data_IF_144099955929
#
_entry.id   IF_144099955929
#
_cell.length_a   1.000
_cell.length_b   1.000
_cell.length_c   1.000
_cell.angle_alpha   90.00
_cell.angle_beta   90.00
_cell.angle_gamma   90.00
#
_symmetry.space_group_name_H-M   'P 1'
#
loop_
_entity.id
_entity.type
_entity.pdbx_description
1 polymer ?
#
# COMPACT_ATOMS: atom_id res chain seq x y z
N UNK A 1 -8.39 -1.53 0.75
CA UNK A 1 -8.72 0.20 -0.18
C UNK A 1 -8.22 -0.03 -1.15
N UNK A 2 -9.68 0.29 -1.83
CA UNK A 2 -9.22 0.01 -3.45
C UNK A 2 -8.43 1.18 -4.18
N UNK A 3 -9.01 2.49 -3.81
CA UNK A 3 -8.34 3.39 -4.34
C UNK A 3 -8.59 4.70 -3.49
N UNK A 4 -8.37 5.98 -3.40
CA UNK A 4 -8.55 6.99 -2.71
C UNK A 4 -9.65 7.87 -3.61
N UNK A 5 -11.13 7.45 -3.40
CA UNK A 5 -12.16 8.15 -4.46
C UNK A 5 -12.32 9.17 -3.43
N UNK A 6 -12.93 10.24 -4.71
CA UNK A 6 -14.02 11.16 -3.97
C UNK A 6 -14.82 11.91 -5.55
N UNK A 7 -16.03 11.88 -5.19
CA UNK A 7 -17.10 12.47 -5.94
C UNK A 7 -17.19 14.34 -6.08
N UNK A 8 -15.93 14.68 -6.49
CA UNK A 8 -15.74 15.58 -7.37
C UNK A 8 -17.04 16.65 -7.92
N UNK A 9 -18.23 16.35 -8.08
CA UNK A 9 -19.33 16.75 -8.90
C UNK A 9 -20.53 16.73 -7.53
N UNK A 10 -20.61 16.01 -6.95
CA UNK A 10 -21.69 16.16 -5.85
C UNK A 10 -21.26 17.13 -4.50
N UNK A 11 -19.78 16.69 -4.24
CA UNK A 11 -19.00 17.52 -3.49
C UNK A 11 -19.04 18.80 -3.85
N UNK A 12 -19.22 19.36 -4.90
CA UNK A 12 -19.01 20.81 -5.36
C UNK A 12 -20.69 21.24 -5.39
N UNK A 13 -21.12 20.32 -5.41
CA UNK A 13 -22.85 20.79 -5.41
C UNK A 13 -23.60 20.83 -4.06
N UNK A 14 -22.30 20.54 -3.15
CA UNK A 14 -23.00 20.53 -1.65
C UNK A 14 -23.21 19.44 -0.97
N UNK A 15 -23.61 18.74 -1.32
CA UNK A 15 -24.16 17.40 -1.26
C UNK A 15 -23.19 16.64 -0.10
N UNK A 16 -24.31 16.70 1.24
CA UNK A 16 -23.60 16.53 2.29
C UNK A 16 -23.50 14.62 2.32
N UNK A 17 -23.83 13.60 1.46
CA UNK A 17 -23.49 12.39 0.87
C UNK A 17 -22.86 12.09 0.28
N UNK A 18 -21.98 12.71 -0.40
CA UNK A 18 -21.00 12.45 -1.78
C UNK A 18 -20.21 11.28 -1.43
N UNK A 19 -19.88 10.55 -2.37
CA UNK A 19 -18.46 9.83 -1.92
C UNK A 19 -17.54 10.00 -1.70
N UNK A 20 -16.86 8.91 -0.45
CA UNK A 20 -15.13 9.86 -0.31
C UNK A 20 -14.79 8.73 0.84
N UNK A 21 -13.58 8.67 0.21
CA UNK A 21 -12.74 7.51 1.33
C UNK A 21 -13.08 7.77 2.91
N UNK A 22 -12.12 9.16 2.89
CA UNK A 22 -12.42 9.35 3.99
C UNK A 22 -13.38 9.32 5.07
N UNK A 23 -14.90 9.71 4.54
CA UNK A 23 -15.75 9.38 5.23
C UNK A 23 -16.06 8.15 5.53
N UNK A 24 -15.94 7.04 3.75
CA UNK A 24 -16.70 5.80 3.95
C UNK A 24 -15.54 4.64 5.14
N UNK A 25 -14.30 5.23 5.61
CA UNK A 25 -13.36 4.65 6.18
C UNK A 25 -13.53 5.03 7.73
N UNK A 26 -14.12 6.77 8.35
CA UNK A 26 -14.48 6.82 9.26
C UNK A 26 -15.54 6.20 10.08
N UNK A 27 -16.42 5.77 8.95
CA UNK A 27 -17.77 5.11 9.22
C UNK A 27 -17.24 3.76 9.74
N UNK A 28 -16.74 2.76 8.73
CA UNK A 28 -15.76 1.58 9.09
C UNK A 28 -15.46 1.77 10.65
N UNK A 29 -14.06 2.50 10.94
CA UNK A 29 -13.86 2.58 12.28
C UNK A 29 -14.61 2.93 13.39
N UNK A 30 -15.63 3.21 13.32
CA UNK A 30 -16.87 4.00 14.52
C UNK A 30 -17.40 2.68 14.43
N UNK A 31 -17.70 1.74 13.30
CA UNK A 31 -18.29 0.24 13.62
C UNK A 31 -17.40 -0.78 14.03
N UNK A 32 -16.03 -0.68 13.72
CA UNK A 32 -15.02 -1.52 14.59
C UNK A 32 -14.57 -1.16 15.98
N UNK A 33 -14.97 0.39 16.62
CA UNK A 33 -14.86 0.37 17.72
C UNK A 33 -16.11 -0.13 18.47
N UNK A 34 -16.82 -0.24 18.31
CA UNK A 34 -17.81 -1.17 18.74
C UNK A 34 -17.84 -2.34 18.91
N UNK A 35 -16.84 -3.04 17.99
CA UNK A 35 -16.92 -4.50 18.39
C UNK A 35 -15.41 -4.28 19.03
N UNK A 36 -15.08 -3.20 19.43
CA UNK A 36 -13.51 -3.11 20.42
C UNK A 36 -12.47 -4.16 19.82
N UNK A 37 -12.20 -4.11 18.35
CA UNK A 37 -11.12 -4.41 18.01
C UNK A 37 -10.04 -3.89 18.54
N UNK A 38 -8.68 -4.71 18.80
CA UNK A 38 -7.21 -4.48 19.22
C UNK A 38 -6.34 -3.63 18.43
N UNK A 39 -6.81 -3.75 16.98
CA UNK A 39 -5.87 -3.15 15.94
C UNK A 39 -6.67 -2.87 14.53
N UNK A 40 -5.97 -2.36 13.73
CA UNK A 40 -6.40 -2.13 12.64
C UNK A 40 -5.16 -1.86 11.42
N UNK A 41 -5.63 -3.08 10.36
CA UNK A 41 -4.76 -3.17 8.73
C UNK A 41 -5.33 -2.04 7.90
N UNK A 42 -4.48 -1.03 7.76
CA UNK A 42 -5.22 -0.56 5.99
C UNK A 42 -4.37 -0.76 5.26
N UNK A 43 -5.37 -2.17 3.93
CA UNK A 43 -4.64 -2.93 2.62
C UNK A 43 -4.69 -1.65 2.21
N UNK A 44 -3.48 -1.25 1.43
CA UNK A 44 -3.54 -0.57 0.10
C UNK A 44 -2.89 -1.17 -0.99
N UNK A 45 -2.59 -2.68 -1.22
CA UNK A 45 -1.78 -3.65 -2.02
C UNK A 45 -2.54 -3.29 -3.51
N UNK A 46 -2.48 -3.05 -4.52
CA UNK A 46 -2.81 -2.94 -5.61
C UNK A 46 -3.46 -1.08 -6.10
N UNK A 47 -3.19 -0.35 -4.52
CA UNK A 47 -4.19 0.72 -4.76
C UNK A 47 -3.03 1.63 -5.90
N UNK A 48 -3.06 2.22 -6.62
CA UNK A 48 -2.39 3.02 -7.55
C UNK A 48 -2.81 4.00 -7.28
N UNK A 49 -3.20 4.72 -5.97
CA UNK A 49 -3.29 6.34 -5.72
C UNK A 49 -4.81 6.43 -5.85
N UNK A 50 -5.11 7.87 -6.06
CA UNK A 50 -6.57 8.77 -6.15
C UNK A 50 -6.39 10.31 -6.33
N UNK A 51 -7.54 10.81 -5.18
CA UNK A 51 -7.73 11.94 -5.02
C UNK A 51 -6.82 12.17 -3.42
N UNK A 52 -5.90 13.36 -4.02
CA UNK A 52 -5.15 14.08 -3.12
C UNK A 52 -5.63 14.58 -1.60
N UNK A 53 -6.89 15.41 -1.89
CA UNK A 53 -7.71 15.98 -0.59
C UNK A 53 -7.81 14.69 0.14
N UNK A 54 -8.44 13.05 -0.36
CA UNK A 54 -8.33 12.24 0.72
C UNK A 54 -7.41 11.33 1.12
N UNK A 55 -6.22 11.68 0.98
CA UNK A 55 -5.04 10.95 0.77
C UNK A 55 -4.61 11.82 2.94
N UNK A 56 -4.82 13.26 2.65
CA UNK A 56 -4.32 13.73 3.58
C UNK A 56 -6.05 13.70 4.67
N UNK A 57 -7.06 13.51 4.16
CA UNK A 57 -8.38 13.65 5.19
C UNK A 57 -8.44 12.33 5.97
N UNK A 58 -7.70 11.01 4.72
CA UNK A 58 -7.47 9.81 5.63
C UNK A 58 -6.73 10.02 6.42
N UNK A 59 -5.57 10.44 6.51
CA UNK A 59 -4.13 10.36 6.98
C UNK A 59 -4.66 11.19 8.92
N UNK A 60 -5.41 12.00 8.73
CA UNK A 60 -6.40 13.06 9.93
C UNK A 60 -6.90 12.26 10.89
N UNK A 61 -7.47 11.06 10.43
CA UNK A 61 -7.98 9.89 11.07
C UNK A 61 -7.61 8.98 11.88
N UNK A 62 -6.40 9.31 11.72
CA UNK A 62 -5.25 9.13 12.77
C UNK A 62 -3.87 9.86 13.51
N UNK A 63 -3.99 11.25 12.71
CA UNK A 63 -3.04 11.99 13.88
C UNK A 63 -3.66 13.25 14.26
N UNK A 64 -2.99 13.94 15.61
CA UNK A 64 -3.83 15.32 16.15
C UNK A 64 -3.41 15.88 15.48
N UNK A 65 -4.02 16.12 13.87
CA UNK A 65 -3.64 17.59 12.61
C UNK A 65 -1.81 18.05 12.72
N UNK A 66 -1.71 18.32 11.84
CA UNK A 66 -0.38 18.81 11.70
C UNK A 66 -0.14 18.62 9.75
N UNK A 67 1.06 18.87 9.15
CA UNK A 67 1.03 18.94 7.60
C UNK A 67 1.40 17.08 6.90
N UNK A 68 1.11 16.94 6.23
CA UNK A 68 0.55 15.78 5.54
C UNK A 68 1.50 15.43 4.10
N UNK A 69 1.98 16.39 3.37
CA UNK A 69 2.42 16.83 2.25
C UNK A 69 3.04 17.75 1.88
N UNK A 70 4.23 17.98 1.18
CA UNK A 70 4.42 19.16 0.47
C UNK A 70 4.11 18.60 -1.07
N UNK A 71 3.64 19.64 -1.82
CA UNK A 71 3.73 20.36 -2.83
C UNK A 71 4.68 21.32 -3.62
N UNK A 72 5.72 20.53 -4.26
CA UNK A 72 6.23 21.39 -5.23
C UNK A 72 5.50 21.63 -6.27
N UNK A 73 5.11 22.99 -7.36
CA UNK A 73 4.97 23.20 -8.38
C UNK A 73 6.41 23.66 -9.20
N UNK A 74 6.19 23.55 -10.51
CA UNK A 74 6.95 24.13 -11.51
C UNK A 74 7.36 25.41 -11.68
N UNK A 75 6.44 26.32 -11.21
CA UNK A 75 7.57 27.73 -11.05
C UNK A 75 8.23 27.72 -9.57
N UNK A 76 7.91 26.44 -8.70
CA UNK A 76 9.35 26.26 -7.61
C UNK A 76 8.56 26.70 -6.04
N UNK A 77 7.15 27.10 -5.96
CA UNK A 77 6.30 27.25 -5.28
C UNK A 77 5.98 26.42 -4.12
N UNK A 78 5.92 26.47 -3.34
CA UNK A 78 5.72 25.06 -1.84
C UNK A 78 4.72 25.32 -1.59
N UNK A 79 3.34 24.27 -1.40
CA UNK A 79 2.74 24.49 -0.95
C UNK A 79 2.75 23.20 0.22
N UNK A 80 2.11 23.28 1.37
CA UNK A 80 1.96 22.38 2.53
C UNK A 80 0.62 22.00 3.10
N UNK A 81 0.52 20.86 2.51
CA UNK A 81 -1.35 20.43 2.82
C UNK A 81 -1.14 19.43 3.98
N UNK A 82 -2.15 20.33 4.70
CA UNK A 82 -2.82 19.59 6.12
C UNK A 82 -3.68 18.66 6.03
N UNK A 83 -3.71 17.88 7.24
CA UNK A 83 -4.87 17.57 7.76
C UNK A 83 -6.62 18.14 7.80
N UNK A 84 -7.35 18.48 7.13
CA UNK A 84 -8.65 19.21 6.93
C UNK A 84 -9.26 19.18 8.50
N UNK A 85 -9.06 18.07 9.30
CA UNK A 85 -9.88 17.88 10.60
C UNK A 85 -9.08 17.26 11.35
N UNK A 86 -8.33 18.07 12.09
CA UNK A 86 -7.83 17.55 13.49
C UNK A 86 -8.44 16.57 14.44
N UNK A 87 -9.34 15.82 14.19
CA UNK A 87 -10.32 14.96 14.60
C UNK A 87 -10.23 13.59 14.87
N UNK A 88 -9.10 12.82 15.53
CA UNK A 88 -8.69 11.23 15.80
C UNK A 88 -9.40 10.36 15.62
N UNK A 89 -10.07 10.02 14.66
CA UNK A 89 -11.48 8.70 14.58
C UNK A 89 -10.77 7.35 15.53
N UNK A 90 -9.25 7.01 15.06
CA UNK A 90 -8.39 5.87 15.57
C UNK A 90 -7.30 5.96 16.54
N UNK A 91 -7.15 5.90 17.10
CA UNK A 91 -5.76 6.16 18.25
C UNK A 91 -4.83 4.85 18.36
N UNK A 92 -5.76 3.67 18.28
CA UNK A 92 -4.98 2.41 18.61
C UNK A 92 -4.21 1.85 17.49
N UNK A 93 -3.49 0.58 17.87
CA UNK A 93 -2.34 -0.02 16.96
C UNK A 93 -2.96 0.19 15.54
N UNK A 94 -1.73 0.56 14.56
CA UNK A 94 -1.91 0.47 12.82
C UNK A 94 -0.96 0.20 12.29
N UNK A 95 -1.56 -0.90 11.29
CA UNK A 95 -0.32 -1.30 10.02
C UNK A 95 -0.79 -1.09 8.73
N UNK A 96 -0.33 -0.03 8.31
CA UNK A 96 -0.58 0.25 6.72
C UNK A 96 0.24 -1.07 5.69
N UNK A 97 -0.42 -1.87 4.87
CA UNK A 97 -0.02 -3.03 4.07
C UNK A 97 0.27 -2.72 2.99
N UNK A 98 1.27 -2.30 2.27
CA UNK A 98 1.47 -2.03 1.14
C UNK A 98 2.61 -3.35 -0.30
N UNK A 99 2.00 -2.74 -1.37
CA UNK A 99 2.97 -3.78 -2.37
C UNK A 99 3.53 -2.60 -3.74
N UNK A 100 4.28 -3.41 -4.60
CA UNK A 100 4.61 -2.74 -5.44
C UNK A 100 3.66 -1.82 -6.45
N UNK A 101 2.44 -1.96 -6.25
CA UNK A 101 1.38 -1.07 -6.99
C UNK A 101 0.60 -0.39 -6.37
N UNK A 102 1.03 0.13 -4.51
CA UNK A 102 0.82 0.93 -4.30
C UNK A 102 1.79 2.52 -4.73
N UNK A 103 0.35 3.37 -4.96
CA UNK A 103 1.29 4.34 -5.60
C UNK A 103 0.80 5.65 -5.25
N UNK A 104 1.30 6.76 -5.42
CA UNK A 104 0.67 8.39 -5.27
C UNK A 104 0.38 8.58 -4.12
N UNK A 105 -1.36 8.78 -3.94
CA UNK A 105 -1.66 8.93 -2.79
C UNK A 105 -1.80 7.65 -1.39
N UNK A 106 -1.72 6.38 -1.92
CA UNK A 106 -1.10 5.82 -1.16
C UNK A 106 0.39 5.46 -0.82
N UNK A 107 0.92 6.70 -1.42
CA UNK A 107 2.23 6.55 -0.71
C UNK A 107 2.49 7.42 -0.30
N UNK A 108 1.63 8.34 0.30
CA UNK A 108 1.43 9.98 0.36
C UNK A 108 1.01 9.40 2.06
N UNK A 109 -0.32 8.31 2.01
CA UNK A 109 -0.75 8.00 3.29
C UNK A 109 0.33 7.44 4.38
N UNK A 110 0.80 6.19 3.33
CA UNK A 110 1.98 5.40 4.12
C UNK A 110 2.98 6.14 4.79
N UNK A 111 3.41 7.22 4.07
CA UNK A 111 4.85 7.86 4.44
C UNK A 111 4.33 8.63 5.29
N UNK A 112 3.52 9.09 5.84
CA UNK A 112 2.87 9.78 7.00
C UNK A 112 2.65 9.08 7.57
N UNK A 113 2.05 8.36 7.77
CA UNK A 113 1.90 7.27 9.22
C UNK A 113 3.14 6.93 9.33
N UNK A 114 4.00 6.27 8.94
CA UNK A 114 5.47 6.53 9.08
C UNK A 114 6.14 7.56 9.40
N UNK A 115 6.09 8.54 8.97
CA UNK A 115 6.88 9.66 9.18
C UNK A 115 6.26 10.32 10.56
N UNK A 116 5.21 10.12 11.16
CA UNK A 116 4.91 10.68 12.46
C UNK A 116 5.18 9.38 13.52
N UNK A 117 5.49 8.11 13.19
CA UNK A 117 5.49 7.29 13.58
C UNK A 117 4.20 6.98 14.31
N UNK A 118 3.26 6.93 13.73
CA UNK A 118 1.86 6.54 13.96
C UNK A 118 1.51 4.99 13.46
N UNK A 119 2.01 4.51 12.94
CA UNK A 119 1.66 3.36 13.03
C UNK A 119 2.82 2.55 12.04
N UNK A 120 3.29 1.30 11.47
CA UNK A 120 4.16 0.47 10.95
C UNK A 120 3.23 0.44 9.33
N UNK A 121 4.67 0.59 8.53
CA UNK A 121 4.31 -0.18 7.18
C UNK A 121 4.98 -1.23 6.93
N UNK A 122 3.97 -2.22 5.99
CA UNK A 122 4.05 -3.73 6.35
C UNK A 122 4.05 -3.99 4.92
N UNK A 123 5.08 -5.23 4.13
CA UNK A 123 4.92 -5.54 2.84
C UNK A 123 5.93 -5.20 2.01
N UNK A 124 5.48 -4.89 0.40
CA UNK A 124 7.22 -4.35 -0.52
C UNK A 124 7.02 -2.82 -0.29
N UNK A 125 8.33 -2.41 -0.99
CA UNK A 125 8.71 -1.09 -1.43
C UNK A 125 6.97 -0.44 -2.24
N UNK A 126 7.29 0.49 -1.88
CA UNK A 126 5.79 1.10 -3.24
C UNK A 126 6.12 1.23 -4.61
N UNK A 127 5.22 2.09 -5.44
CA UNK A 127 5.53 1.78 -6.85
C UNK A 127 6.82 3.50 -6.97
N UNK A 128 7.04 4.11 -6.15
CA UNK A 128 8.18 5.61 -6.17
C UNK A 128 7.44 6.46 -6.97
N UNK A 129 5.72 6.29 -7.27
CA UNK A 129 5.09 7.97 -8.03
C UNK A 129 5.42 8.99 -7.07
N UNK A 130 5.98 10.21 -7.32
CA UNK A 130 6.50 11.24 -6.87
C UNK A 130 5.70 12.24 -7.35
N UNK A 131 5.10 12.18 -8.74
CA UNK A 131 5.01 13.58 -9.26
C UNK A 131 2.85 13.36 -9.06
N UNK A 132 2.60 14.64 -9.46
CA UNK A 132 1.27 14.99 -9.97
C UNK A 132 0.89 15.48 -11.14
N UNK A 133 -0.60 15.21 -11.70
CA UNK A 133 -0.70 15.27 -12.79
C UNK A 133 -1.60 16.03 -12.84
N UNK A 134 -1.89 17.03 -14.00
CA UNK A 134 -3.20 17.90 -14.06
C UNK A 134 -4.24 17.11 -15.36
N UNK A 135 -5.26 16.93 -15.43
CA UNK A 135 -6.04 16.62 -16.20
C UNK A 135 -6.88 17.97 -17.27
N UNK A 136 -6.62 18.13 -18.45
CA UNK A 136 -6.94 19.29 -18.76
C UNK A 136 -7.47 18.99 -20.22
N UNK A 137 -9.01 19.16 -19.96
CA UNK A 137 -10.07 19.12 -20.52
C UNK A 137 -9.76 19.72 -22.07
N UNK A 138 -9.52 19.52 -23.26
CA UNK A 138 -9.03 20.49 -24.75
C UNK A 138 -10.49 20.88 -25.24
N UNK A 139 -11.54 19.89 -25.16
CA UNK A 139 -12.85 21.08 -25.20
C UNK A 139 -12.56 22.18 -24.95
N UNK A 140 -12.01 22.69 -23.67
CA UNK A 140 -12.22 24.39 -22.95
C UNK A 140 -11.67 25.10 -24.11
N UNK A 141 -10.50 25.15 -25.02
CA UNK A 141 -9.81 25.73 -26.03
C UNK A 141 -10.91 25.53 -27.57
N UNK A 142 -11.96 24.95 -27.88
CA UNK A 142 -12.75 24.39 -28.66
C UNK A 142 -13.96 25.71 -29.24
N UNK A 143 -13.58 26.52 -30.35
CA UNK A 143 -14.98 26.95 -30.97
C UNK A 143 -16.25 26.11 -31.61
N UNK A 144 -17.25 25.45 -31.33
CA UNK A 144 -17.73 24.92 -31.63
C UNK A 144 -18.83 24.80 -30.58
N UNK A 145 -20.35 24.23 -31.39
CA UNK A 145 -21.24 23.17 -30.13
C UNK A 145 -20.92 21.72 -29.87
N UNK A 146 -20.30 21.07 -28.90
CA UNK A 146 -20.07 20.56 -28.61
C UNK A 146 -18.52 19.49 -28.88
N UNK A 147 -17.39 20.46 -28.69
CA UNK A 147 -16.03 19.57 -28.61
C UNK A 147 -16.08 18.68 -28.38
N UNK A 148 -15.24 17.42 -28.86
CA UNK A 148 -14.95 16.04 -28.23
C UNK A 148 -13.33 16.11 -28.35
N UNK A 149 -12.27 16.76 -27.53
CA UNK A 149 -11.06 16.40 -28.27
C UNK A 149 -10.10 15.52 -27.66
N UNK A 150 -10.86 15.57 -26.06
CA UNK A 150 -10.55 14.62 -24.81
C UNK A 150 -9.74 15.64 -24.09
N UNK A 151 -8.29 14.80 -23.49
CA UNK A 151 -7.69 15.45 -22.33
C UNK A 151 -6.43 15.71 -22.57
N UNK A 152 -5.30 16.50 -22.21
CA UNK A 152 -4.28 16.69 -21.91
C UNK A 152 -3.53 15.78 -20.77
N UNK A 153 -2.80 14.94 -20.00
CA UNK A 153 -2.16 14.90 -18.88
C UNK A 153 -0.86 15.38 -19.08
N UNK A 154 -1.28 16.33 -17.86
CA UNK A 154 0.22 17.24 -17.40
C UNK A 154 1.05 17.07 -16.22
N UNK A 155 2.24 16.75 -16.15
CA UNK A 155 2.96 16.70 -14.79
C UNK A 155 3.26 18.08 -14.28
N UNK A 156 2.47 18.59 -13.23
CA UNK A 156 2.16 20.15 -12.71
C UNK A 156 3.26 20.11 -11.51
N UNK A 157 3.46 19.26 -10.60
CA UNK A 157 4.62 19.23 -9.56
C UNK A 157 5.13 18.01 -8.84
N UNK A 158 5.51 17.90 -8.30
CA UNK A 158 6.25 17.02 -7.16
C UNK A 158 5.45 16.81 -5.74
N UNK A 159 5.70 15.74 -5.23
CA UNK A 159 5.05 15.69 -3.40
C UNK A 159 6.40 15.43 -2.92
N UNK A 160 6.43 15.92 -1.45
CA UNK A 160 7.47 15.64 -1.05
C UNK A 160 6.93 14.82 0.91
N UNK A 161 7.51 13.83 1.05
CA UNK A 161 7.59 13.86 2.49
C UNK A 161 7.47 14.86 3.44
N UNK A 162 6.95 15.17 4.56
CA UNK A 162 7.22 16.28 5.61
C UNK A 162 8.74 16.32 6.29
N UNK A 163 9.41 15.08 6.05
CA UNK A 163 10.74 15.42 6.22
C UNK A 163 11.53 15.68 5.35
N UNK A 164 11.17 16.36 4.14
CA UNK A 164 11.82 16.96 2.90
C UNK A 164 12.03 16.15 1.66
N UNK A 165 12.12 14.23 2.25
CA UNK A 165 12.35 13.54 1.23
C UNK A 165 10.95 13.07 -0.05
N UNK A 166 11.83 13.06 -1.67
CA UNK A 166 10.08 12.57 -2.37
C UNK A 166 10.29 11.14 -2.29
N UNK A 167 9.01 10.69 -2.74
CA UNK A 167 9.25 9.23 -3.19
C UNK A 167 8.93 9.29 -4.45
N UNK A 168 9.72 9.92 -5.44
CA UNK A 168 9.83 9.68 -6.58
C UNK A 168 10.98 8.29 -6.93
N UNK A 169 10.87 7.45 -7.80
CA UNK A 169 11.37 6.43 -8.02
C UNK A 169 12.19 5.77 -6.87
N UNK A 170 11.78 5.63 -5.31
CA UNK A 170 12.25 5.37 -4.65
C UNK A 170 11.06 4.66 -3.30
N UNK A 171 9.43 5.14 -3.83
CA UNK A 171 8.21 4.62 -2.98
C UNK A 171 8.74 5.02 -1.45
N UNK A 172 7.92 4.39 -0.73
CA UNK A 172 7.74 4.04 0.62
C UNK A 172 8.64 2.79 0.66
N UNK A 173 9.43 2.43 1.82
CA UNK A 173 10.32 1.56 2.38
C UNK A 173 9.65 0.84 3.39
N UNK A 174 8.98 -0.14 3.27
CA UNK A 174 8.38 -0.98 4.42
C UNK A 174 9.02 -0.52 5.78
N UNK A 175 8.38 -0.52 6.87
CA UNK A 175 9.71 -0.83 8.46
C UNK A 175 9.90 -2.68 8.40
N UNK A 176 8.83 -3.20 8.18
CA UNK A 176 8.54 -4.72 8.09
C UNK A 176 8.63 -5.03 6.65
N UNK A 177 9.70 -5.83 5.63
CA UNK A 177 9.45 -5.99 4.73
C UNK A 177 8.86 -7.94 4.56
N UNK A 178 7.65 -7.81 3.33
CA UNK A 178 7.27 -9.21 3.74
C UNK A 178 7.70 -9.21 2.21
N UNK A 179 7.29 -10.99 1.99
CA UNK A 179 7.96 -11.56 0.47
C UNK A 179 6.44 -11.17 -0.11
N UNK A 180 6.83 -10.96 -1.68
CA UNK A 180 6.23 -10.85 -2.60
C UNK A 180 6.39 -11.19 -4.23
N UNK A 181 5.51 -11.56 -4.84
CA UNK A 181 5.73 -12.19 -6.12
C UNK A 181 5.58 -11.19 -6.92
N UNK A 182 5.71 -9.80 -7.04
CA UNK A 182 5.94 -8.54 -7.88
C UNK A 182 7.40 -8.25 -7.94
N UNK A 183 8.23 -8.21 -9.31
CA UNK A 183 9.65 -8.05 -9.04
C UNK A 183 9.63 -6.58 -9.22
N UNK A 184 10.43 -6.00 -8.10
CA UNK A 184 10.97 -4.59 -8.41
C UNK A 184 11.30 -3.69 -9.85
N UNK A 185 12.19 -4.78 -9.92
CA UNK A 185 13.35 -4.50 -11.25
C UNK A 185 12.43 -4.31 -12.35
N UNK A 186 11.15 -5.12 -12.97
CA UNK A 186 10.10 -4.84 -13.65
C UNK A 186 9.18 -3.57 -13.36
N UNK A 187 8.73 -3.69 -12.38
CA UNK A 187 7.51 -2.93 -11.83
C UNK A 187 7.82 -1.58 -10.39
N UNK A 188 7.34 -0.45 -11.13
CA UNK A 188 8.07 0.72 -10.89
C UNK A 188 7.79 1.98 -11.18
N UNK A 189 8.09 3.07 -10.69
CA UNK A 189 8.38 4.23 -11.70
C UNK A 189 9.89 4.36 -11.56
N UNK A 190 10.62 3.80 -11.43
CA UNK A 190 12.22 3.58 -11.17
C UNK A 190 12.30 2.41 -12.41
N UNK A 191 11.58 2.48 -12.95
CA UNK A 191 11.72 1.15 -14.48
C UNK A 191 11.50 1.85 -15.35
N UNK A 192 11.13 3.39 -15.22
CA UNK A 192 10.41 4.55 -16.56
C UNK A 192 11.83 4.52 -16.86
N UNK A 193 11.99 4.99 -18.54
CA UNK A 193 12.88 5.98 -19.08
C UNK A 193 12.83 7.53 -18.87
N UNK A 194 11.73 7.70 -18.81
CA UNK A 194 11.53 8.87 -18.65
C UNK A 194 10.91 9.86 -17.50
N UNK A 195 10.77 8.52 -16.36
CA UNK A 195 10.80 8.94 -14.79
C UNK A 195 11.67 10.48 -14.55
N UNK A 196 11.08 11.11 -13.59
CA UNK A 196 11.88 12.70 -13.00
C UNK A 196 12.81 11.66 -12.23
N UNK A 197 14.26 12.62 -11.75
CA UNK A 197 14.36 12.12 -10.80
C UNK A 197 14.61 12.39 -9.47
N UNK A 198 14.89 11.36 -8.24
CA UNK A 198 14.43 11.41 -7.10
C UNK A 198 15.45 12.76 -6.66
N UNK A 199 14.85 13.81 -5.10
CA UNK A 199 15.38 14.94 -5.12
C UNK A 199 14.77 15.17 -3.88
N UNK A 200 15.06 15.94 -3.09
CA UNK A 200 14.62 16.74 -1.63
C UNK A 200 14.58 18.20 -1.50
N UNK A 201 13.28 18.34 -0.90
CA UNK A 201 13.47 19.68 -0.22
C UNK A 201 13.91 20.06 1.36
N UNK A 202 13.98 21.18 1.99
CA UNK A 202 13.70 21.14 3.34
C UNK A 202 12.36 20.59 4.12
N UNK A 203 12.75 19.67 4.97
CA UNK A 203 11.81 19.36 5.97
C UNK A 203 10.58 20.14 6.58
N UNK A 204 9.44 19.96 7.22
CA UNK A 204 8.67 21.20 8.15
C UNK A 204 8.91 20.43 9.77
N UNK A 205 8.87 21.23 10.23
CA UNK A 205 8.11 20.78 11.81
C UNK A 205 7.00 20.12 11.88
N UNK A 206 7.29 19.09 12.41
CA UNK A 206 5.90 18.12 12.85
C UNK A 206 6.53 17.41 14.02
N UNK A 207 5.38 16.89 15.07
CA UNK A 207 5.55 16.27 16.24
C UNK A 207 5.40 14.89 15.83
N UNK A 208 6.71 14.30 15.38
CA UNK A 208 7.28 12.73 15.58
C UNK A 208 6.35 11.78 16.90
N UNK A 209 5.49 10.91 17.01
CA UNK A 209 4.75 10.77 18.37
C UNK A 209 6.21 9.50 18.71
N UNK A 210 7.46 9.09 18.17
CA UNK A 210 8.65 8.48 18.49
C UNK A 210 8.11 7.09 19.48
N UNK A 211 6.81 7.08 19.68
CA UNK A 211 6.86 5.36 20.32
C UNK A 211 6.47 3.99 19.57
N UNK A 212 6.02 4.29 18.03
CA UNK A 212 6.03 3.35 17.07
C UNK A 212 7.53 2.67 16.35
N UNK A 213 8.22 3.88 16.59
CA UNK A 213 9.24 3.46 15.53
C UNK A 213 11.11 2.30 16.48
N UNK A 214 10.45 2.84 17.91
CA UNK A 214 10.93 2.42 19.13
C UNK A 214 10.90 0.88 18.29
N UNK A 215 9.57 0.32 18.47
CA UNK A 215 9.01 -0.91 18.84
C UNK A 215 8.98 -1.81 17.35
N UNK A 216 9.54 -1.04 16.11
CA UNK A 216 9.54 -2.00 15.20
C UNK A 216 10.67 -2.98 14.67
N UNK A 217 12.16 -2.83 15.74
CA UNK A 217 12.87 -3.68 15.88
C UNK A 217 12.09 -5.28 16.66
N UNK A 218 11.05 -4.97 17.66
CA UNK A 218 10.69 -6.00 18.42
C UNK A 218 10.01 -6.69 17.79
N UNK A 219 9.15 -5.85 16.73
CA UNK A 219 8.09 -6.54 15.98
C UNK A 219 8.58 -7.66 14.76
N UNK A 220 9.81 -6.65 14.34
CA UNK A 220 10.35 -7.44 12.76
C UNK A 220 10.89 -8.66 13.78
N UNK A 221 11.62 -8.70 14.79
CA UNK A 221 11.96 -10.48 15.93
C UNK A 221 10.26 -10.85 15.86
N UNK A 222 9.33 -11.04 16.21
CA UNK A 222 8.65 -11.72 16.63
C UNK A 222 8.07 -12.14 15.02
N UNK A 223 8.35 -11.03 14.15
CA UNK A 223 7.92 -11.50 12.31
C UNK A 223 8.95 -12.86 12.03
N UNK A 224 10.39 -12.65 13.09
CA UNK A 224 10.47 -13.51 12.19
C UNK A 224 10.72 -14.95 12.32
N UNK A 225 10.51 -14.88 13.69
CA UNK A 225 10.32 -16.02 14.65
C UNK A 225 8.79 -17.10 14.33
N UNK A 226 7.81 -16.32 14.30
CA UNK A 226 6.58 -16.85 13.78
C UNK A 226 6.78 -17.24 12.41
N UNK A 227 7.17 -16.48 11.33
CA UNK A 227 7.13 -16.85 9.87
C UNK A 227 8.14 -18.03 9.45
N UNK A 228 9.28 -18.23 10.22
CA UNK A 228 10.36 -19.13 10.36
C UNK A 228 9.86 -20.55 11.05
N UNK A 229 8.42 -20.64 11.33
CA UNK A 229 8.15 -21.86 11.77
C UNK A 229 6.54 -21.85 11.12
N UNK A 230 5.99 -20.78 10.24
CA UNK A 230 4.23 -20.75 9.44
C UNK A 230 4.62 -21.86 8.10
N UNK A 231 4.23 -22.75 8.12
CA UNK A 231 3.89 -23.41 6.68
C UNK A 231 3.43 -22.60 5.13
N UNK A 232 2.66 -21.42 5.87
CA UNK A 232 1.67 -21.13 4.59
C UNK A 232 2.46 -20.01 4.38
N UNK A 233 3.96 -19.47 5.39
CA UNK A 233 5.22 -18.14 5.35
C UNK A 233 6.00 -19.23 4.10
N UNK A 234 6.25 -20.41 4.67
CA UNK A 234 7.32 -20.92 3.91
C UNK A 234 6.78 -21.26 2.69
N UNK A 235 5.35 -21.85 2.25
CA UNK A 235 4.69 -22.10 0.97
C UNK A 235 4.86 -21.16 0.12
N UNK A 236 4.70 -19.28 1.03
CA UNK A 236 4.76 -18.42 0.02
C UNK A 236 6.33 -17.61 -0.35
N UNK A 237 7.25 -18.40 0.27
CA UNK A 237 8.45 -18.11 -0.13
C UNK A 237 8.95 -19.31 -1.42
N UNK A 238 8.38 -20.58 -1.08
CA UNK A 238 8.39 -21.45 -2.22
C UNK A 238 8.08 -20.45 -3.65
N UNK A 239 6.61 -20.04 -3.89
CA UNK A 239 6.10 -19.35 -4.67
C UNK A 239 6.89 -18.43 -5.07
N UNK A 240 7.42 -17.30 -4.45
CA UNK A 240 8.59 -16.76 -4.96
C UNK A 240 9.79 -16.92 -5.51
N UNK A 241 10.41 -17.55 -4.83
CA UNK A 241 11.47 -18.32 -5.35
C UNK A 241 10.84 -19.41 -7.31
N UNK A 242 10.23 -19.74 -7.01
CA UNK A 242 9.33 -20.20 -8.66
C UNK A 242 9.13 -19.63 -9.33
N UNK A 243 8.63 -18.54 -9.08
CA UNK A 243 8.31 -17.24 -10.11
C UNK A 243 9.52 -16.28 -10.33
N UNK A 244 10.57 -16.32 -9.23
CA UNK A 244 12.15 -15.42 -9.91
C UNK A 244 13.02 -16.30 -10.74
N UNK A 245 12.99 -17.58 -10.74
CA UNK A 245 13.30 -18.73 -11.47
C UNK A 245 13.20 -18.49 -12.64
N UNK A 246 11.48 -18.79 -13.00
CA UNK A 246 10.84 -18.52 -14.53
C UNK A 246 10.97 -16.93 -15.00
N UNK A 247 11.33 -16.08 -14.23
CA UNK A 247 11.90 -14.75 -14.49
C UNK A 247 13.21 -14.52 -15.09
N UNK A 248 13.91 -14.94 -14.88
CA UNK A 248 15.38 -15.55 -15.18
C UNK A 248 15.16 -16.16 -16.52
N UNK A 249 14.58 -16.71 -17.09
CA UNK A 249 14.60 -17.55 -18.26
C UNK A 249 14.79 -16.15 -19.18
N UNK A 250 15.15 -15.97 -20.40
CA UNK A 250 14.80 -15.00 -21.19
C UNK A 250 14.94 -15.28 -22.84
N UNK A 251 14.77 -16.83 -22.73
CA UNK A 251 14.29 -17.58 -23.79
C UNK A 251 13.05 -18.65 -23.75
N UNK A 252 12.13 -18.33 -24.23
CA UNK A 252 11.39 -19.44 -24.63
C UNK A 252 10.84 -20.64 -25.91
N UNK A 253 11.02 -21.93 -25.61
CA UNK A 253 11.11 -23.09 -27.00
C UNK A 253 9.55 -22.31 -27.75
N UNK A 254 9.56 -22.59 -29.12
CA UNK A 254 8.54 -22.48 -29.82
C UNK A 254 7.68 -24.10 -29.96
N UNK A 255 8.56 -24.94 -29.62
CA UNK A 255 7.82 -25.99 -29.81
C UNK A 255 6.86 -26.58 -29.07
N UNK A 256 5.36 -26.83 -29.69
CA UNK A 256 4.81 -27.24 -28.78
C UNK A 256 4.77 -28.37 -28.03
N UNK A 257 5.36 -29.41 -28.22
CA UNK A 257 5.53 -30.84 -27.22
C UNK A 257 6.24 -30.09 -26.22
N UNK A 258 7.48 -29.66 -26.71
CA UNK A 258 8.24 -28.94 -25.33
C UNK A 258 7.24 -28.00 -24.12
N UNK A 259 6.75 -27.13 -24.87
CA UNK A 259 6.23 -26.50 -24.12
C UNK A 259 5.04 -26.68 -23.27
N UNK A 260 4.26 -27.76 -23.58
CA UNK A 260 3.37 -28.78 -22.97
C UNK A 260 3.92 -29.42 -22.00
N UNK A 261 5.01 -29.70 -22.06
CA UNK A 261 5.87 -30.79 -21.21
C UNK A 261 6.36 -29.94 -20.21
N UNK A 262 6.88 -28.48 -20.26
CA UNK A 262 7.04 -27.21 -19.29
C UNK A 262 6.08 -26.79 -18.18
N UNK A 263 4.46 -26.56 -19.04
CA UNK A 263 3.69 -26.47 -18.72
C UNK A 263 3.31 -27.14 -17.46
N UNK A 264 3.19 -28.67 -17.92
CA UNK A 264 2.85 -29.76 -17.31
C UNK A 264 3.75 -29.99 -15.95
N UNK A 265 5.10 -30.51 -16.04
CA UNK A 265 5.85 -29.70 -14.44
C UNK A 265 5.48 -28.81 -13.65
N UNK A 266 5.45 -27.41 -13.95
CA UNK A 266 5.19 -26.38 -13.56
C UNK A 266 3.42 -26.06 -12.45
N UNK A 267 2.58 -27.02 -13.14
CA UNK A 267 1.16 -27.23 -12.92
C UNK A 267 1.45 -28.35 -11.75
N UNK A 268 2.48 -29.15 -12.23
CA UNK A 268 3.11 -30.55 -10.63
C UNK A 268 3.59 -29.96 -9.94
N UNK A 269 4.71 -29.20 -9.79
CA UNK A 269 5.52 -28.35 -9.13
C UNK A 269 4.56 -27.53 -8.34
N UNK A 270 3.72 -26.91 -9.00
CA UNK A 270 2.82 -26.03 -8.19
C UNK A 270 1.62 -26.55 -7.16
N UNK A 271 1.14 -27.53 -7.57
CA UNK A 271 0.74 -28.78 -7.03
C UNK A 271 1.00 -29.41 -5.88
N UNK A 272 2.26 -29.98 -6.14
CA UNK A 272 2.88 -30.51 -5.22
C UNK A 272 3.43 -29.30 -3.95
N UNK A 273 3.39 -27.98 -3.79
CA UNK A 273 4.18 -27.26 -3.26
C UNK A 273 2.62 -26.49 -2.26
N UNK A 274 1.40 -26.52 -3.58
CA UNK A 274 0.38 -26.49 -1.78
C UNK A 274 -0.13 -27.93 -1.45
N UNK A 275 0.24 -28.97 -1.82
CA UNK A 275 -0.17 -30.02 -1.63
C UNK A 275 0.99 -30.26 -0.11
N UNK A 276 2.06 -30.25 -0.13
CA UNK A 276 3.22 -29.97 0.74
C UNK A 276 2.43 -29.28 2.01
N UNK A 277 2.28 -27.61 1.61
CA UNK A 277 1.68 -27.11 2.44
C UNK A 277 0.58 -27.30 3.20
N UNK A 278 -0.36 -28.00 2.77
CA UNK A 278 -2.31 -28.58 2.92
C UNK A 278 -1.90 -29.60 4.08
N UNK A 279 -0.64 -30.25 3.57
CA UNK A 279 -0.22 -31.18 4.46
C UNK A 279 0.26 -31.29 6.09
N UNK A 280 1.17 -29.99 5.87
CA UNK A 280 1.51 -29.37 7.41
C UNK A 280 0.76 -28.58 7.92
N UNK A 281 -1.06 -28.49 7.27
CA UNK A 281 -2.08 -27.92 8.08
C UNK A 281 -3.52 -28.99 8.15
N UNK A 282 -2.72 -30.09 8.00
CA UNK A 282 -3.94 -31.48 8.60
C UNK A 282 -4.57 -31.10 7.24
N UNK A 283 -4.66 -30.29 6.06
CA UNK A 283 -5.91 -30.21 5.23
C UNK A 283 -5.64 -31.39 3.97
N UNK A 284 -6.99 -31.82 3.37
CA UNK A 284 -6.78 -33.31 2.53
C UNK A 284 -6.29 -32.61 1.35
N UNK A 285 -5.14 -33.26 0.48
CA UNK A 285 -4.65 -33.14 -0.73
C UNK A 285 -5.91 -32.63 -1.97
N UNK A 286 -5.13 -31.76 -2.65
CA UNK A 286 -5.90 -31.40 -4.04
C UNK A 286 -4.99 -32.49 -5.04
N UNK A 287 -6.35 -32.99 -5.57
CA UNK A 287 -5.78 -34.01 -6.97
C UNK A 287 -5.26 -33.29 -8.32
N UNK A 288 -5.72 -31.87 -8.33
CA UNK A 288 -5.43 -31.89 -9.82
C UNK A 288 -5.15 -30.14 -9.75
N UNK A 289 -4.37 -29.79 -10.56
CA UNK A 289 -4.45 -28.39 -10.61
C UNK A 289 -5.65 -27.35 -10.85
N UNK A 290 -7.21 -28.14 -11.46
CA UNK A 290 -7.95 -27.79 -11.81
C UNK A 290 -8.73 -27.40 -10.59
N UNK A 291 -8.55 -28.09 -9.18
CA UNK A 291 -8.85 -28.00 -8.14
C UNK A 291 -8.18 -27.04 -7.17
N UNK A 292 -6.74 -27.18 -7.49
CA UNK A 292 -5.99 -25.65 -6.93
C UNK A 292 -6.45 -24.49 -7.53
N UNK A 293 -6.84 -24.10 -9.21
CA UNK A 293 -7.35 -22.75 -9.51
C UNK A 293 -9.07 -22.75 -8.64
N UNK A 294 -9.13 -23.35 -8.52
CA UNK A 294 -10.84 -23.39 -7.72
C UNK A 294 -10.81 -22.85 -6.29
N UNK A 295 -9.61 -23.44 -5.87
CA UNK A 295 -9.31 -23.22 -4.41
C UNK A 295 -9.29 -21.80 -3.70
N UNK A 296 -9.75 -21.48 -2.42
CA UNK A 296 -9.97 -20.42 -2.36
C UNK A 296 -8.54 -20.58 -1.60
N UNK A 297 -7.36 -18.91 -1.89
CA UNK A 297 -6.20 -18.70 -1.87
C UNK A 297 -6.45 -17.94 -0.27
N UNK A 298 -5.12 -18.52 0.01
CA UNK A 298 -5.21 -17.91 1.50
C UNK A 298 -3.94 -16.74 1.44
N UNK A 299 -4.20 -15.77 2.28
CA UNK A 299 -3.63 -14.69 1.98
C UNK A 299 -2.63 -14.02 3.18
N UNK A 300 -1.53 -15.13 2.81
CA UNK A 300 -0.36 -15.20 3.66
C UNK A 300 0.10 -13.46 4.28
N UNK A 301 0.35 -12.63 3.58
CA UNK A 301 0.62 -11.80 3.54
C UNK A 301 -0.27 -10.26 4.50
N UNK A 302 -1.41 -10.81 4.49
CA UNK A 302 -2.44 -10.25 5.34
C UNK A 302 -2.41 -10.65 6.83
N UNK A 303 -2.52 -12.00 6.67
CA UNK A 303 -2.85 -12.68 8.17
C UNK A 303 -0.99 -12.28 8.57
N UNK A 304 -0.17 -11.85 7.56
CA UNK A 304 1.06 -11.33 8.68
C UNK A 304 1.07 -10.67 9.33
N UNK A 305 0.62 -9.54 8.36
CA UNK A 305 0.15 -7.97 8.30
C UNK A 305 -0.62 -8.12 10.08
N UNK A 306 -1.68 -8.66 9.91
CA UNK A 306 -2.70 -8.61 11.34
C UNK A 306 -2.12 -9.32 12.76
N UNK A 307 -0.94 -10.15 12.57
CA UNK A 307 -0.25 -10.55 13.61
C UNK A 307 0.58 -9.58 13.69
N UNK A 308 1.59 -8.77 13.06
CA UNK A 308 2.36 -7.80 13.70
C UNK A 308 1.45 -6.79 14.01
N UNK A 309 0.64 -6.44 14.04
CA UNK A 309 -0.71 -5.45 14.99
C UNK A 309 -1.56 -6.01 15.90
N UNK A 310 -1.33 -7.63 16.17
CA UNK A 310 -1.57 -7.80 17.65
C UNK A 310 -0.17 -8.10 18.40
N UNK A 311 0.83 -8.23 17.68
CA UNK A 311 1.74 -7.80 18.52
C UNK A 311 1.97 -6.57 19.40
N UNK A 312 1.93 -5.72 17.98
CA UNK A 312 2.03 -4.25 18.60
C UNK A 312 1.04 -4.18 19.67
N UNK A 313 -0.73 -4.21 19.60
CA UNK A 313 -1.22 -4.47 20.70
C UNK A 313 -1.08 -5.00 22.14
N UNK A 314 -0.18 -5.71 22.15
CA UNK A 314 0.23 -6.43 23.22
C UNK A 314 1.66 -5.66 24.07
N UNK A 315 2.14 -4.37 23.02
CA UNK A 315 3.42 -3.96 23.91
C UNK A 315 2.90 -3.40 24.75
N UNK A 316 3.97 -3.20 25.92
CA UNK A 316 3.31 -2.49 27.13
C UNK A 316 3.49 -0.70 26.91
N UNK A 317 3.86 0.03 26.01
CA UNK A 317 4.01 0.99 25.36
C UNK A 317 2.86 1.27 25.06
N UNK A 318 1.62 0.30 24.21
CA UNK A 318 0.27 0.57 23.65
C UNK A 318 -0.25 0.74 25.06
N UNK A 319 0.14 -0.03 26.13
CA UNK A 319 -1.15 -0.29 27.37
C UNK A 319 -0.95 1.11 27.77
N UNK A 320 -0.46 1.85 27.75
CA UNK A 320 -0.32 3.67 28.39
C UNK A 320 -1.43 4.11 27.22
N UNK A 321 -1.39 4.15 25.91
CA UNK A 321 -2.31 4.35 25.07
C UNK A 321 -3.80 4.22 25.55
N UNK A 322 -3.77 3.33 26.16
CA UNK A 322 -5.58 2.69 26.27
C UNK A 322 -5.88 3.49 27.37
N UNK A 323 -5.22 4.14 28.60
CA UNK A 323 -5.30 4.34 29.40
C UNK A 323 -5.64 5.97 29.57
N UNK A 324 -5.06 6.66 28.46
CA UNK A 324 -5.01 7.96 28.18
C UNK A 324 -6.03 8.41 27.45
N UNK A 325 -6.89 7.49 26.47
CA UNK A 325 -7.92 8.06 25.88
C UNK A 325 -9.41 7.29 26.90
#
# INVERSE_FOLDING_TARGET
>A
MPSFYQDYNARAAGDRNYRSTTRDVRKLIEELRTEKVDGLVIDLRGNGGGSLPEATGLTGLFIKGGPVVQLRETDGTVEVLDDPEPEVAYNGPLAVLVDRFSASASEIFAAAIQDYGRGVVVGQQTYGKGTVQNLIPLDRFALGPRPEFGQLTVTIGKFYRVTGESTQNRGVTPDITLPSLISVEEVGESTRTSALPWDRIAGIPFVNAERISSAVPVLARSHDQRSSADPDYRSLLGDVAAVDQLRSQKTVSLNLKVRKAEREKLDQERLARENARRAARDLKPLATIEELDSAEAVDVVLGEASEIVADMASLPVMAQLRKAS
#
